data_IF_272485590837
#
_entry.id   IF_272485590837
#
_cell.length_a   1.000
_cell.length_b   1.000
_cell.length_c   1.000
_cell.angle_alpha   90.00
_cell.angle_beta   90.00
_cell.angle_gamma   90.00
#
_symmetry.space_group_name_H-M   'P 1'
#
loop_
_entity.id
_entity.type
_entity.pdbx_description
1 polymer ?
#
# COMPACT_ATOMS: atom_id res chain seq x y z
N UNK A 1 -30.02 15.23 1.81
CA UNK A 1 -28.36 15.77 2.39
C UNK A 1 -27.66 14.94 1.23
N UNK A 2 -26.63 15.61 0.28
CA UNK A 2 -25.54 14.99 0.26
C UNK A 2 -24.39 15.16 1.13
N UNK A 3 -23.60 13.81 1.22
CA UNK A 3 -22.73 13.95 2.18
C UNK A 3 -21.80 12.91 1.23
N UNK A 4 -20.94 14.19 0.94
CA UNK A 4 -19.59 14.12 0.77
C UNK A 4 -18.76 12.91 1.45
N UNK A 5 -19.04 11.85 1.49
CA UNK A 5 -17.71 11.05 1.77
C UNK A 5 -16.64 11.38 1.27
N UNK A 6 -15.56 11.86 2.19
CA UNK A 6 -14.34 11.66 1.74
C UNK A 6 -13.30 10.57 1.88
N UNK A 7 -13.98 9.90 1.00
CA UNK A 7 -12.96 8.41 1.00
C UNK A 7 -12.18 8.76 -0.42
N UNK A 8 -11.15 8.15 -0.63
CA UNK A 8 -10.61 8.06 -2.12
C UNK A 8 -10.97 7.31 -2.62
N UNK A 9 -10.18 7.48 -4.10
CA UNK A 9 -10.61 6.51 -5.66
C UNK A 9 -9.65 5.58 -5.50
N UNK A 10 -9.96 3.99 -6.01
CA UNK A 10 -8.71 3.50 -6.34
C UNK A 10 -8.10 3.56 -7.56
N UNK A 11 -6.88 3.51 -7.84
CA UNK A 11 -6.45 3.99 -9.06
C UNK A 11 -5.41 2.15 -9.86
N UNK A 12 -5.99 1.47 -11.08
CA UNK A 12 -5.37 0.87 -11.70
C UNK A 12 -4.09 0.80 -11.49
N UNK A 13 -3.12 -0.75 -11.05
CA UNK A 13 -2.24 -0.51 -10.45
C UNK A 13 -1.12 -0.05 -12.15
N UNK A 14 -1.46 -0.43 -13.17
CA UNK A 14 -1.07 -0.07 -14.40
C UNK A 14 -1.04 1.44 -14.43
N UNK A 15 -1.58 2.17 -13.87
CA UNK A 15 -1.94 3.63 -13.89
C UNK A 15 -1.16 4.31 -12.63
N UNK A 16 -0.82 3.82 -11.61
CA UNK A 16 -0.06 4.10 -10.73
C UNK A 16 1.61 4.48 -10.73
N UNK A 17 1.88 5.58 -9.93
CA UNK A 17 2.94 6.20 -10.29
C UNK A 17 3.89 5.35 -9.63
N UNK A 18 5.61 4.74 -9.78
CA UNK A 18 6.11 3.76 -8.73
C UNK A 18 6.82 4.95 -7.79
N UNK A 19 7.03 4.66 -6.64
CA UNK A 19 7.36 5.60 -5.53
C UNK A 19 8.77 5.35 -5.68
N UNK A 20 9.44 6.40 -5.60
CA UNK A 20 10.79 7.32 -5.63
C UNK A 20 11.86 6.44 -4.79
N UNK A 21 12.42 6.02 -5.07
CA UNK A 21 13.53 5.39 -4.54
C UNK A 21 13.74 6.13 -3.31
N UNK A 22 14.51 7.45 -3.20
CA UNK A 22 14.34 8.15 -1.13
C UNK A 22 13.22 8.04 -0.53
N UNK A 23 12.19 7.18 -0.88
CA UNK A 23 11.31 6.68 -0.19
C UNK A 23 11.03 5.27 0.19
N UNK A 24 11.96 4.30 -0.74
CA UNK A 24 11.69 2.88 -0.05
C UNK A 24 13.04 2.80 1.30
N UNK A 25 12.66 2.31 2.11
CA UNK A 25 13.19 2.19 3.34
C UNK A 25 14.17 1.03 3.36
N UNK A 26 13.73 -0.27 2.66
CA UNK A 26 13.88 -1.18 2.75
C UNK A 26 14.06 -1.82 1.63
N UNK A 27 15.00 -1.48 0.59
CA UNK A 27 15.21 -1.74 -0.97
C UNK A 27 15.32 -3.15 -1.10
N UNK A 28 16.18 -4.50 0.04
CA UNK A 28 15.47 -5.60 -0.55
C UNK A 28 14.38 -6.39 -0.75
N UNK A 29 13.01 -5.54 -0.16
CA UNK A 29 11.62 -6.63 -0.70
C UNK A 29 11.49 -5.80 -1.73
N UNK A 30 12.10 -4.84 -2.93
CA UNK A 30 11.90 -4.37 -3.97
C UNK A 30 12.58 -5.12 -4.93
N UNK A 31 13.46 -6.41 -4.88
CA UNK A 31 14.48 -7.20 -5.71
C UNK A 31 13.59 -8.63 -5.84
N UNK A 32 13.53 -8.90 -6.91
CA UNK A 32 13.32 -10.03 -7.48
C UNK A 32 14.36 -11.22 -7.11
N UNK A 33 13.93 -11.97 -6.21
CA UNK A 33 14.90 -13.16 -5.90
C UNK A 33 14.06 -14.63 -6.55
N UNK A 34 14.33 -15.69 -6.57
CA UNK A 34 14.67 -17.00 -6.71
C UNK A 34 13.36 -17.20 -5.61
N UNK A 35 12.42 -17.75 -6.17
CA UNK A 35 11.47 -18.66 -4.82
C UNK A 35 10.16 -17.26 -4.36
N UNK A 36 10.86 -16.15 -4.80
CA UNK A 36 9.89 -15.51 -3.83
C UNK A 36 8.73 -14.49 -5.08
N UNK A 37 7.83 -14.06 -4.45
CA UNK A 37 6.38 -13.79 -5.37
C UNK A 37 6.25 -12.50 -5.34
N UNK A 38 5.36 -11.91 -6.29
CA UNK A 38 5.24 -10.74 -6.43
C UNK A 38 3.95 -9.67 -5.75
N UNK A 39 4.42 -9.05 -4.71
CA UNK A 39 2.91 -8.61 -3.84
C UNK A 39 3.02 -6.65 -4.36
N UNK A 40 2.01 -6.11 -5.09
CA UNK A 40 1.86 -5.01 -5.56
C UNK A 40 1.32 -4.15 -4.49
N UNK A 41 1.40 -3.31 -4.42
CA UNK A 41 0.57 -2.07 -2.96
C UNK A 41 0.87 -0.86 -3.76
N UNK A 42 -0.71 -0.68 -4.28
CA UNK A 42 -1.16 0.73 -4.51
C UNK A 42 -1.85 1.39 -3.74
N UNK A 43 -1.45 2.80 -3.73
CA UNK A 43 -2.10 3.62 -2.94
C UNK A 43 -3.10 4.34 -3.61
N UNK A 44 -4.36 4.57 -3.36
CA UNK A 44 -5.35 6.07 -3.66
C UNK A 44 -5.01 6.95 -3.89
N UNK A 45 -5.87 7.56 -5.36
CA UNK A 45 -5.55 8.72 -5.47
C UNK A 45 -6.58 9.70 -4.50
N UNK A 46 -5.63 10.94 -4.07
CA UNK A 46 -6.91 11.36 -2.91
C UNK A 46 -6.47 12.56 -3.26
N UNK A 47 -7.55 13.49 -2.60
CA UNK A 47 -7.74 14.91 -2.15
C UNK A 47 -6.37 15.70 -1.50
N UNK A 48 -5.39 16.58 -2.19
CA UNK A 48 -4.49 17.19 -1.97
C UNK A 48 -4.27 17.24 -0.27
N UNK A 49 -5.34 17.93 0.39
CA UNK A 49 -5.61 18.11 1.80
C UNK A 49 -5.74 16.52 2.05
N UNK A 50 -5.68 15.47 2.10
CA UNK A 50 -5.54 13.92 2.60
C UNK A 50 -4.27 13.29 2.36
N UNK A 51 -3.43 14.34 1.47
CA UNK A 51 -2.15 13.44 0.98
C UNK A 51 -1.30 13.42 2.39
N UNK A 52 -1.29 12.92 3.31
CA UNK A 52 -0.46 12.40 4.50
C UNK A 52 0.43 10.96 3.89
N UNK A 53 1.52 10.96 4.65
CA UNK A 53 2.21 9.55 4.12
C UNK A 53 1.70 8.40 4.70
N UNK A 54 1.88 7.94 3.75
CA UNK A 54 1.11 5.90 4.56
C UNK A 54 2.54 5.28 4.66
N UNK A 55 2.86 4.68 6.29
CA UNK A 55 3.93 4.16 5.74
C UNK A 55 3.41 2.67 5.85
N UNK A 56 4.63 2.13 5.23
CA UNK A 56 4.09 0.60 4.57
C UNK A 56 4.80 -0.49 5.47
N UNK A 57 4.20 -1.64 6.04
CA UNK A 57 5.67 -1.88 6.97
C UNK A 57 4.89 -3.91 6.26
N UNK A 58 5.89 -4.87 6.18
CA UNK A 58 6.05 -6.22 5.88
C UNK A 58 6.56 -6.66 7.26
N UNK A 59 5.79 -7.57 8.08
CA UNK A 59 6.23 -8.31 8.94
C UNK A 59 6.88 -7.23 10.18
N UNK A 60 6.03 -6.24 10.36
CA UNK A 60 6.34 -5.24 11.64
C UNK A 60 7.82 -4.51 10.48
N UNK A 61 8.12 -4.69 9.46
CA UNK A 61 9.62 -3.56 9.03
C UNK A 61 9.36 -2.58 8.46
N UNK A 62 9.45 -1.52 8.43
CA UNK A 62 9.13 -0.38 7.46
C UNK A 62 9.90 -0.38 6.34
N UNK A 63 8.96 -0.23 4.80
CA UNK A 63 9.70 -0.68 3.67
C UNK A 63 9.65 0.75 2.80
N UNK A 64 8.48 1.29 3.44
CA UNK A 64 8.55 2.23 2.48
C UNK A 64 7.34 3.27 2.76
N UNK A 65 7.95 4.76 2.20
CA UNK A 65 6.50 5.87 2.45
C UNK A 65 5.87 5.70 1.20
N UNK A 66 4.72 5.73 0.88
CA UNK A 66 3.52 5.99 0.09
C UNK A 66 2.82 7.15 0.41
N UNK A 67 2.95 7.63 -1.46
CA UNK A 67 1.79 9.25 -1.43
C UNK A 67 0.92 8.64 -1.99
N UNK A 68 -0.42 9.60 -2.18
CA UNK A 68 -1.55 8.86 -2.75
C UNK A 68 -1.02 8.87 -4.51
N UNK A 69 -1.67 7.89 -5.42
CA UNK A 69 -1.48 7.21 -6.61
C UNK A 69 0.22 6.58 -6.91
N UNK A 70 0.91 6.22 -6.21
CA UNK A 70 2.02 5.26 -5.79
C UNK A 70 1.86 4.05 -5.59
N UNK A 71 2.74 3.56 -6.32
CA UNK A 71 2.57 2.08 -5.60
C UNK A 71 4.03 1.87 -5.50
N UNK A 72 4.77 0.68 -5.32
CA UNK A 72 5.48 -0.19 -5.17
C UNK A 72 5.46 -1.83 -5.25
N UNK A 73 6.28 -2.45 -6.02
CA UNK A 73 6.52 -3.85 -6.22
C UNK A 73 7.05 -4.73 -5.27
N UNK A 74 6.57 -5.38 -4.35
CA UNK A 74 7.48 -5.93 -3.54
C UNK A 74 7.68 -7.64 -4.07
N UNK A 75 8.72 -8.55 -3.28
CA UNK A 75 8.99 -9.74 -3.33
C UNK A 75 9.38 -10.29 -2.36
N UNK A 76 8.34 -10.85 -1.97
CA UNK A 76 8.29 -11.56 -0.60
C UNK A 76 8.26 -13.44 -0.93
N UNK A 77 8.85 -13.74 0.17
CA UNK A 77 8.77 -15.35 0.29
C UNK A 77 7.05 -15.82 0.56
N UNK A 78 7.08 -17.58 -0.30
CA UNK A 78 5.94 -17.58 -0.52
C UNK A 78 5.23 -18.11 0.47
N UNK A 79 3.96 -17.76 1.40
CA UNK A 79 3.52 -18.04 2.84
C UNK A 79 2.79 -16.87 3.47
N UNK A 80 2.25 -16.88 4.67
CA UNK A 80 1.64 -15.77 4.96
C UNK A 80 2.94 -15.01 5.58
N UNK A 81 2.35 -13.50 4.95
CA UNK A 81 2.76 -11.87 5.71
C UNK A 81 1.25 -11.24 6.19
N UNK A 82 2.68 -10.58 7.22
CA UNK A 82 1.22 -9.21 7.71
C UNK A 82 1.73 -8.12 7.24
N UNK A 83 0.69 -7.36 6.19
CA UNK A 83 1.04 -6.38 5.16
C UNK A 83 0.66 -5.13 6.40
N UNK A 84 0.93 -3.89 6.40
CA UNK A 84 0.39 -3.31 7.61
C UNK A 84 0.47 -1.07 7.00
N UNK A 85 -0.11 -0.75 6.96
CA UNK A 85 0.02 1.01 6.86
C UNK A 85 -0.25 1.63 7.91
N UNK A 86 0.57 2.76 8.10
CA UNK A 86 -0.14 3.66 9.19
C UNK A 86 -0.05 5.25 8.82
N UNK A 87 -0.77 6.02 9.44
CA UNK A 87 -0.29 7.40 8.73
C UNK A 87 0.35 8.38 9.50
N UNK A 88 1.16 8.96 8.55
CA UNK A 88 2.28 10.09 9.15
C UNK A 88 1.63 11.40 8.98
N UNK A 89 2.07 12.44 10.33
CA UNK A 89 1.31 13.79 9.91
C UNK A 89 0.01 14.15 9.49
N UNK A 90 -0.99 13.45 9.91
CA UNK A 90 -2.33 12.96 10.12
C UNK A 90 -2.85 12.24 11.29
N UNK A 91 -4.46 12.52 11.61
CA UNK A 91 -4.74 12.13 12.42
C UNK A 91 -5.32 10.88 12.05
N UNK A 92 -5.64 9.48 11.92
CA UNK A 92 -5.79 8.65 11.97
C UNK A 92 -5.70 7.31 12.40
N UNK A 93 -5.68 6.28 12.15
CA UNK A 93 -5.15 4.68 12.74
C UNK A 93 -4.59 4.14 11.90
N UNK A 94 -3.74 3.23 11.86
CA UNK A 94 -3.09 2.09 11.23
C UNK A 94 -4.14 0.80 10.73
N UNK A 95 -3.90 -0.08 10.00
CA UNK A 95 -4.98 -1.18 9.39
C UNK A 95 -3.47 -1.73 8.95
N UNK A 96 -3.97 -3.24 8.78
CA UNK A 96 -2.73 -4.23 8.30
C UNK A 96 -3.97 -5.70 8.13
N UNK A 97 -3.40 -6.18 7.30
CA UNK A 97 -3.92 -7.54 6.20
C UNK A 97 -2.97 -8.46 6.36
N UNK A 98 -3.11 -9.35 7.00
CA UNK A 98 -2.65 -11.11 6.51
C UNK A 98 -3.04 -11.51 4.81
N UNK A 99 -1.85 -11.77 4.36
CA UNK A 99 -2.03 -12.44 3.11
C UNK A 99 -1.37 -13.51 2.91
N UNK A 100 -1.50 -14.45 2.15
CA UNK A 100 -0.75 -15.23 1.35
C UNK A 100 -0.31 -14.95 0.43
N UNK A 101 0.60 -15.35 0.08
CA UNK A 101 1.65 -14.89 -1.04
C UNK A 101 2.53 -16.19 -1.74
N UNK A 102 2.22 -16.37 -2.73
CA UNK A 102 1.85 -17.78 -3.68
C UNK A 102 2.52 -16.78 -5.40
N UNK A 103 3.77 -17.80 -5.78
CA UNK A 103 3.77 -17.71 -7.11
C UNK A 103 3.08 -17.82 -8.12
N UNK A 104 1.94 -18.61 -8.31
CA UNK A 104 1.40 -19.07 -9.08
C UNK A 104 -0.38 -17.65 -9.41
N UNK A 105 0.18 -16.52 -8.56
CA UNK A 105 -1.19 -15.47 -8.46
C UNK A 105 -0.41 -14.26 -7.66
N UNK A 106 0.03 -12.88 -8.54
CA UNK A 106 0.74 -12.32 -7.71
C UNK A 106 -0.81 -11.47 -6.56
N UNK A 107 0.02 -10.83 -5.25
CA UNK A 107 -1.13 -10.55 -4.41
C UNK A 107 -1.21 -8.88 -5.24
N UNK A 108 -2.77 -8.37 -5.09
CA UNK A 108 -2.86 -6.98 -5.33
C UNK A 108 -3.47 -6.35 -3.96
N UNK A 109 -2.73 -5.38 -3.24
CA UNK A 109 -3.18 -4.86 -2.16
C UNK A 109 -3.07 -3.31 -2.67
N UNK A 110 -4.69 -2.59 -2.00
CA UNK A 110 -4.84 -1.14 -2.13
C UNK A 110 -4.78 -0.53 -1.03
N UNK A 111 -4.28 0.26 -0.79
CA UNK A 111 -4.11 1.47 0.27
C UNK A 111 -5.38 2.70 0.00
N UNK A 112 -6.23 2.52 0.67
CA UNK A 112 -7.46 3.28 0.79
C UNK A 112 -7.23 4.55 2.05
N UNK A 113 -8.47 5.50 1.92
CA UNK A 113 -8.50 6.79 3.16
C UNK A 113 -9.95 6.80 3.57
N UNK A 114 -10.89 6.30 5.11
CA UNK A 114 -12.09 6.61 4.48
C UNK A 114 -12.31 7.47 5.76
N UNK A 115 -13.11 8.07 5.22
CA UNK A 115 -13.26 9.66 5.91
C UNK A 115 -12.31 10.75 6.00
N UNK A 116 -11.24 10.34 4.95
CA UNK A 116 -10.27 11.09 4.61
C UNK A 116 -8.77 11.53 5.74
N UNK A 117 -8.80 10.63 6.64
CA UNK A 117 -8.43 10.21 8.06
C UNK A 117 -7.38 9.28 7.97
N UNK A 118 -8.77 7.97 8.03
CA UNK A 118 -7.84 6.82 8.30
C UNK A 118 -7.63 5.80 7.26
N UNK A 119 -5.95 5.14 7.54
CA UNK A 119 -6.37 4.77 5.94
C UNK A 119 -6.32 2.77 6.41
N UNK A 120 -6.59 2.35 5.23
CA UNK A 120 -7.66 1.27 5.36
C UNK A 120 -6.43 0.12 3.94
N UNK A 121 -5.95 -0.91 4.14
CA UNK A 121 -5.06 -1.62 3.61
C UNK A 121 -6.74 -2.97 3.31
N UNK A 122 -6.40 -3.22 1.70
CA UNK A 122 -7.45 -4.27 1.37
C UNK A 122 -6.74 -5.34 -0.16
N UNK A 123 -7.46 -5.81 0.07
CA UNK A 123 -7.21 -6.35 -1.59
C UNK A 123 -8.29 -6.29 -2.67
N UNK A 124 -7.33 -6.08 -3.79
CA UNK A 124 -7.79 -4.72 -4.95
C UNK A 124 -8.16 -5.75 -5.82
N UNK A 125 -9.29 -5.59 -6.88
CA UNK A 125 -9.61 -6.25 -8.02
C UNK A 125 -9.04 -5.51 -9.28
N UNK A 126 -7.65 -4.49 -8.89
CA UNK A 126 -7.36 -3.67 -10.02
C UNK A 126 -5.37 -3.79 -10.43
#
# INVERSE_FOLDING_TARGET
ILVVACTSSPVPSSYANPIPAGRIRAPEFTRAQEGFALVVVTRDKALTVLACTAHLHVDGILVADLRPSEQIRLFLEEGQHLVGVSAAGCIGGADQILIDVSRAKPVLLRVAAVYGYDLTIELSAF
#
